data_IF_141595075310
#
_entry.id   IF_141595075310
#
_cell.length_a   1.000
_cell.length_b   1.000
_cell.length_c   1.000
_cell.angle_alpha   90.00
_cell.angle_beta   90.00
_cell.angle_gamma   90.00
#
_symmetry.space_group_name_H-M   'P 1'
#
loop_
_entity.id
_entity.type
_entity.pdbx_description
1 polymer ?
#
# COMPACT_ATOMS: atom_id res chain seq x y z
N UNK A 1 -9.19 46.85 22.01
CA UNK A 1 -9.84 46.41 20.88
C UNK A 1 -8.98 45.95 20.24
N UNK A 2 -7.90 46.81 20.35
CA UNK A 2 -6.25 46.53 19.53
C UNK A 2 -5.67 45.01 19.81
N UNK A 3 -5.49 44.91 21.04
CA UNK A 3 -4.71 43.69 21.86
C UNK A 3 -5.36 42.09 21.32
N UNK A 4 -6.72 41.99 21.09
CA UNK A 4 -7.30 40.89 20.69
C UNK A 4 -7.14 40.54 19.46
N UNK A 5 -6.89 41.62 18.57
CA UNK A 5 -6.88 41.38 17.18
C UNK A 5 -5.24 40.92 16.87
N UNK A 6 -4.17 41.74 17.91
CA UNK A 6 -3.19 41.56 17.77
C UNK A 6 -2.65 39.99 18.06
N UNK A 7 -3.49 39.20 19.00
CA UNK A 7 -3.00 38.13 19.15
C UNK A 7 -3.97 37.05 18.38
N UNK A 8 -4.41 37.66 17.42
CA UNK A 8 -5.60 36.69 16.40
C UNK A 8 -4.62 37.10 14.82
N UNK A 9 -3.92 37.80 15.05
CA UNK A 9 -2.68 37.61 13.97
C UNK A 9 -1.19 37.10 13.61
N UNK A 10 -1.39 37.41 15.27
CA UNK A 10 0.32 36.44 15.75
C UNK A 10 0.25 35.14 16.09
N UNK A 11 -0.83 34.74 16.71
CA UNK A 11 -1.23 32.96 16.21
C UNK A 11 -1.29 32.82 14.59
N UNK A 12 -0.17 32.39 14.57
CA UNK A 12 -0.39 32.25 12.89
C UNK A 12 0.54 30.63 13.30
N UNK A 13 0.36 29.75 12.60
CA UNK A 13 0.09 28.48 12.32
C UNK A 13 -0.18 27.08 13.03
N UNK A 14 -1.12 26.43 12.51
CA UNK A 14 -1.67 26.37 11.20
C UNK A 14 -2.26 25.44 10.36
N UNK A 15 -2.65 25.27 9.37
CA UNK A 15 -3.76 24.63 8.41
C UNK A 15 -4.72 23.69 9.22
N UNK A 16 -6.00 23.49 8.45
CA UNK A 16 -6.54 22.04 8.61
C UNK A 16 -5.98 20.97 7.66
N UNK A 17 -6.03 19.92 8.38
CA UNK A 17 -5.14 18.52 8.56
C UNK A 17 -3.44 18.52 8.93
N UNK A 18 -3.70 17.89 9.71
CA UNK A 18 -2.41 17.33 10.79
C UNK A 18 -1.46 16.71 9.93
N UNK A 19 -2.26 15.27 9.44
CA UNK A 19 -1.41 14.88 8.32
C UNK A 19 -2.18 14.31 7.95
N UNK A 20 -1.90 13.51 6.54
CA UNK A 20 -2.52 12.53 5.32
C UNK A 20 -3.61 11.32 5.79
N UNK A 21 -3.15 11.27 6.83
CA UNK A 21 -3.89 10.25 7.65
C UNK A 21 -4.95 11.00 8.21
N UNK A 22 -5.72 12.32 8.52
CA UNK A 22 -6.50 12.31 8.89
C UNK A 22 -7.12 13.15 7.86
N UNK A 23 -6.80 13.71 6.49
CA UNK A 23 -7.27 13.79 5.10
C UNK A 23 -8.04 12.71 5.04
N UNK A 24 -7.42 11.87 4.69
CA UNK A 24 -7.91 10.66 4.32
C UNK A 24 -9.34 9.99 5.36
N UNK A 25 -8.82 10.35 6.85
CA UNK A 25 -10.21 9.77 6.75
C UNK A 25 -11.29 10.11 7.40
N UNK A 26 -11.23 11.74 6.66
CA UNK A 26 -13.02 12.30 6.37
C UNK A 26 -13.15 12.37 5.06
N UNK A 27 -12.11 11.85 4.02
CA UNK A 27 -12.82 11.82 2.53
C UNK A 27 -13.96 11.30 2.21
N UNK A 28 -15.61 11.37 2.02
CA UNK A 28 -16.02 10.72 2.24
C UNK A 28 -16.53 9.10 1.27
N UNK A 29 -15.33 8.95 -0.08
CA UNK A 29 -14.86 8.37 -0.91
C UNK A 29 -13.97 8.05 -1.39
N UNK A 30 -13.28 8.14 -0.72
CA UNK A 30 -11.82 7.32 -0.33
C UNK A 30 -11.88 5.75 0.14
N UNK A 31 -11.47 4.77 -0.29
CA UNK A 31 -11.45 3.47 0.34
C UNK A 31 -10.04 3.29 0.47
N UNK A 32 -9.47 3.13 2.01
CA UNK A 32 -8.39 2.40 2.45
C UNK A 32 -8.56 1.30 2.54
N UNK A 33 -7.59 0.08 1.77
CA UNK A 33 -7.57 -1.14 2.51
C UNK A 33 -6.03 -1.30 2.35
N UNK A 34 -5.68 -1.98 3.84
CA UNK A 34 -4.35 -2.96 4.67
C UNK A 34 -4.48 -3.85 3.07
N UNK A 35 -3.35 -4.24 3.36
CA UNK A 35 -2.65 -5.80 2.19
C UNK A 35 -3.81 -6.57 2.55
N UNK A 36 -3.76 -6.98 3.60
CA UNK A 36 -4.99 -8.47 3.68
C UNK A 36 -6.34 -7.92 3.49
N UNK A 37 -7.08 -7.00 3.32
CA UNK A 37 -7.94 -6.30 2.99
C UNK A 37 -8.07 -6.14 1.63
N UNK A 38 -7.20 -5.63 1.08
CA UNK A 38 -6.70 -5.73 -0.47
C UNK A 38 -6.88 -7.25 -0.99
N UNK A 39 -6.12 -8.11 -0.96
CA UNK A 39 -6.35 -9.31 -1.16
C UNK A 39 -7.77 -10.24 -1.04
N UNK A 40 -8.17 -9.89 0.44
CA UNK A 40 -9.33 -10.15 -0.11
C UNK A 40 -10.53 -9.58 -0.85
N UNK A 41 -10.50 -8.51 -0.69
CA UNK A 41 -10.94 -7.36 -1.76
C UNK A 41 -11.06 -8.12 -3.57
N UNK A 42 -9.56 -8.38 -3.76
CA UNK A 42 -8.96 -9.04 -5.28
C UNK A 42 -10.14 -10.28 -5.39
N UNK A 43 -10.08 -10.81 -4.17
CA UNK A 43 -10.08 -12.46 -4.53
C UNK A 43 -11.64 -12.26 -4.88
N UNK A 44 -12.52 -11.78 -3.99
CA UNK A 44 -13.46 -11.44 -3.83
C UNK A 44 -14.36 -10.81 -4.90
N UNK A 45 -13.67 -10.21 -5.62
CA UNK A 45 -14.18 -9.05 -6.84
C UNK A 45 -14.62 -10.13 -8.03
N UNK A 46 -15.68 -9.59 -8.62
CA UNK A 46 -15.75 -10.24 -10.24
C UNK A 46 -15.71 -9.69 -11.06
N UNK A 47 -14.70 -8.41 -11.15
CA UNK A 47 -14.15 -7.18 -12.22
C UNK A 47 -12.93 -8.14 -12.78
N UNK A 48 -12.93 -8.31 -14.44
CA UNK A 48 -12.37 -8.81 -15.10
C UNK A 48 -10.73 -9.00 -14.49
N UNK A 49 -10.10 -7.50 -14.20
CA UNK A 49 -8.86 -6.74 -13.74
C UNK A 49 -8.49 -8.20 -12.60
N UNK A 50 -9.47 -8.25 -11.92
CA UNK A 50 -9.04 -9.20 -10.56
C UNK A 50 -8.83 -10.68 -11.12
N UNK A 51 -9.54 -11.39 -11.76
CA UNK A 51 -9.69 -12.86 -12.54
C UNK A 51 -8.20 -13.29 -12.68
N UNK A 52 -7.36 -12.04 -13.54
CA UNK A 52 -5.76 -12.30 -13.59
C UNK A 52 -5.58 -12.76 -12.61
N UNK A 53 -5.15 -11.69 -12.07
CA UNK A 53 -4.17 -11.82 -10.47
C UNK A 53 -4.61 -13.14 -9.53
N UNK A 54 -6.30 -13.51 -9.06
CA UNK A 54 -6.54 -14.49 -8.92
C UNK A 54 -5.92 -15.49 -9.47
N UNK A 55 -5.84 -15.65 -10.67
CA UNK A 55 -5.86 -17.35 -11.50
C UNK A 55 -3.68 -17.31 -11.05
N UNK A 56 -3.28 -16.05 -10.79
CA UNK A 56 -1.96 -16.46 -10.85
C UNK A 56 -1.44 -16.27 -9.13
N UNK A 57 -2.16 -15.93 -8.35
CA UNK A 57 -2.35 -16.21 -7.08
C UNK A 57 -2.47 -18.02 -7.14
N UNK A 58 -3.76 -18.22 -7.60
CA UNK A 58 -3.88 -19.97 -7.35
C UNK A 58 -3.46 -20.41 -7.90
N UNK A 59 -2.61 -20.41 -9.12
CA UNK A 59 -2.25 -21.81 -10.60
C UNK A 59 -0.53 -21.72 -10.10
N UNK A 60 -0.11 -19.94 -9.72
CA UNK A 60 1.77 -20.29 -9.82
C UNK A 60 2.14 -19.76 -8.26
N UNK A 61 1.46 -18.87 -7.32
CA UNK A 61 1.87 -18.38 -6.39
C UNK A 61 1.43 -19.34 -5.04
N UNK A 62 1.03 -20.02 -5.13
CA UNK A 62 -0.09 -20.92 -3.88
C UNK A 62 1.00 -21.93 -4.02
N UNK A 63 0.55 -22.89 -5.09
CA UNK A 63 1.34 -23.97 -5.40
C UNK A 63 2.82 -24.19 -5.16
N UNK A 64 3.21 -22.95 -5.91
CA UNK A 64 4.97 -22.75 -5.62
C UNK A 64 5.16 -23.25 -3.71
N UNK A 65 4.16 -21.93 -3.19
CA UNK A 65 4.57 -21.97 -1.62
C UNK A 65 3.94 -22.99 -0.98
N UNK A 66 3.19 -24.03 -1.13
CA UNK A 66 2.81 -25.11 -0.92
C UNK A 66 4.07 -26.52 -0.88
N UNK A 67 4.45 -26.79 -2.71
CA UNK A 67 5.20 -27.58 -2.68
C UNK A 67 7.05 -27.12 -2.17
N UNK A 68 7.03 -25.79 -2.53
CA UNK A 68 8.86 -25.54 -1.83
C UNK A 68 8.99 -24.64 -0.87
N UNK A 69 8.05 -24.17 -0.14
CA UNK A 69 7.65 -22.96 0.97
C UNK A 69 8.11 -21.80 0.65
N UNK A 70 8.41 -21.73 -0.30
CA UNK A 70 8.79 -20.06 -0.82
C UNK A 70 8.11 -19.87 -2.10
N UNK A 71 8.06 -18.55 -3.01
CA UNK A 71 7.66 -18.43 -3.96
C UNK A 71 9.14 -17.18 -4.31
N UNK A 72 9.78 -17.82 -5.73
CA UNK A 72 10.31 -16.65 -5.98
C UNK A 72 10.49 -16.31 -7.63
N UNK A 73 10.50 -15.32 -7.66
CA UNK A 73 10.32 -14.67 -9.25
C UNK A 73 11.70 -14.97 -10.05
N UNK A 74 11.52 -15.28 -11.30
CA UNK A 74 12.81 -15.78 -12.29
C UNK A 74 14.07 -14.32 -12.31
N UNK A 75 13.32 -13.19 -12.23
CA UNK A 75 14.16 -12.07 -12.13
C UNK A 75 15.00 -11.83 -10.82
N UNK A 76 14.65 -12.66 -9.50
CA UNK A 76 15.71 -12.52 -8.45
C UNK A 76 17.20 -13.24 -8.32
N UNK A 77 16.99 -14.16 -9.32
CA UNK A 77 18.35 -15.20 -9.93
C UNK A 77 19.25 -14.70 -10.55
N UNK A 78 19.00 -13.24 -10.84
CA UNK A 78 20.39 -12.39 -10.97
C UNK A 78 20.75 -11.61 -10.13
N UNK A 79 20.40 -11.07 -9.09
CA UNK A 79 20.64 -10.05 -7.88
C UNK A 79 21.88 -11.12 -7.09
N UNK A 80 21.77 -12.42 -7.12
CA UNK A 80 22.60 -13.29 -5.94
C UNK A 80 23.70 -13.66 -6.97
N UNK A 81 23.99 -13.54 -7.94
CA UNK A 81 25.09 -13.53 -9.09
C UNK A 81 26.28 -12.23 -8.65
N UNK A 82 25.58 -10.80 -8.47
CA UNK A 82 26.77 -9.64 -8.33
C UNK A 82 26.94 -9.49 -6.93
N UNK A 83 26.60 -10.32 -5.61
CA UNK A 83 27.22 -10.32 -4.44
C UNK A 83 28.43 -11.75 -4.27
N UNK A 84 28.30 -12.80 -5.32
CA UNK A 84 29.39 -13.20 -5.08
C UNK A 84 30.23 -13.07 -6.18
N UNK A 85 30.40 -12.22 -6.73
CA UNK A 85 31.86 -11.73 -7.90
C UNK A 85 32.38 -10.36 -7.07
N UNK A 86 31.77 -9.70 -6.32
CA UNK A 86 32.24 -8.85 -5.94
C UNK A 86 33.30 -9.17 -5.31
N UNK A 87 34.37 -9.13 -5.23
CA UNK A 87 35.78 -9.68 -4.57
C UNK A 87 36.57 -8.84 -5.08
#
# INVERSE_FOLDING_TARGET
MQLKELLRSSNSIGRPCESLYEAIKYSPSLIVLTESGLYTAIILSRKPNAKAFRRWITCEVLPSIREKGFYQTRKDRFHFIEERYAT
#
